data_IF_897386639817
#
_entry.id   IF_897386639817
#
_cell.length_a   1.000
_cell.length_b   1.000
_cell.length_c   1.000
_cell.angle_alpha   90.00
_cell.angle_beta   90.00
_cell.angle_gamma   90.00
#
_symmetry.space_group_name_H-M   'P 1'
#
loop_
_entity.id
_entity.type
_entity.pdbx_description
1 polymer ?
#
# COMPACT_ATOMS: atom_id res chain seq x y z
N UNK A 1 -23.05 -2.16 26.59
CA UNK A 1 -22.07 -3.09 25.73
C UNK A 1 -20.70 -3.12 25.89
N UNK A 2 -20.29 -4.17 25.49
CA UNK A 2 -19.12 -4.42 26.52
C UNK A 2 -17.87 -3.91 25.09
N UNK A 3 -16.93 -3.44 25.38
CA UNK A 3 -15.96 -2.83 24.49
C UNK A 3 -14.93 -4.32 24.49
N UNK A 4 -14.38 -4.46 23.42
CA UNK A 4 -13.34 -5.59 22.95
C UNK A 4 -12.49 -5.42 22.87
N UNK A 5 -11.06 -6.21 23.06
CA UNK A 5 -9.88 -5.52 22.51
C UNK A 5 -9.39 -6.44 21.79
N UNK A 6 -8.97 -6.59 20.56
CA UNK A 6 -8.64 -7.78 19.41
C UNK A 6 -7.61 -6.82 18.20
N UNK A 7 -6.56 -7.82 18.54
CA UNK A 7 -5.45 -7.59 17.45
C UNK A 7 -5.85 -7.70 15.84
N UNK A 8 -5.53 -6.65 14.85
CA UNK A 8 -5.78 -7.38 14.19
C UNK A 8 -4.62 -7.88 13.19
N UNK A 9 -5.03 -9.19 12.52
CA UNK A 9 -4.36 -10.26 12.07
C UNK A 9 -4.19 -10.49 10.59
N UNK A 10 -2.99 -9.60 10.11
CA UNK A 10 -2.75 -9.34 8.72
C UNK A 10 -3.23 -10.72 8.17
N UNK A 11 -2.90 -11.75 8.19
CA UNK A 11 -3.65 -12.81 7.58
C UNK A 11 -4.76 -13.33 7.22
N UNK A 12 -5.64 -12.88 8.73
CA UNK A 12 -7.15 -12.86 8.29
C UNK A 12 -7.77 -12.29 7.44
N UNK A 13 -7.04 -11.19 7.32
CA UNK A 13 -7.41 -9.50 6.30
C UNK A 13 -7.38 -9.53 5.03
N UNK A 14 -5.94 -10.23 5.03
CA UNK A 14 -5.46 -11.16 3.61
C UNK A 14 -6.04 -12.03 2.75
N UNK A 15 -6.74 -12.98 3.73
CA UNK A 15 -7.85 -14.05 2.94
C UNK A 15 -8.85 -13.82 2.42
N UNK A 16 -9.12 -12.30 2.63
CA UNK A 16 -10.69 -11.54 2.58
C UNK A 16 -10.15 -10.53 0.54
N UNK A 17 -8.73 -10.22 0.69
CA UNK A 17 -8.52 -9.64 -0.50
C UNK A 17 -8.31 -10.79 -1.50
N UNK A 18 -9.00 -10.55 -2.97
CA UNK A 18 -8.91 -11.85 -3.95
C UNK A 18 -8.37 -11.00 -5.22
N UNK A 19 -8.39 -9.58 -4.79
CA UNK A 19 -7.94 -8.95 -6.07
C UNK A 19 -6.55 -8.16 -6.07
N UNK A 20 -5.93 -7.73 -6.73
CA UNK A 20 -4.55 -6.83 -6.79
C UNK A 20 -4.77 -5.51 -6.88
N UNK A 21 -3.86 -4.91 -6.30
CA UNK A 21 -3.78 -3.20 -6.43
C UNK A 21 -4.90 -2.22 -5.86
N UNK A 22 -5.86 -3.13 -5.19
CA UNK A 22 -6.80 -2.19 -4.57
C UNK A 22 -6.67 -2.52 -2.79
N UNK A 23 -5.94 -1.50 -2.17
CA UNK A 23 -5.76 -1.28 -0.75
C UNK A 23 -7.37 -1.35 -0.41
N UNK A 24 -6.99 -1.59 1.28
CA UNK A 24 -8.16 -2.05 2.19
C UNK A 24 -7.76 -1.44 3.47
N UNK A 25 -8.52 -0.49 3.95
CA UNK A 25 -8.07 -0.59 5.16
C UNK A 25 -8.12 -0.96 6.31
N UNK A 26 -7.53 -1.10 6.98
CA UNK A 26 -7.09 -2.06 8.20
C UNK A 26 -7.52 -1.82 9.52
N UNK A 27 -7.17 -0.25 9.67
CA UNK A 27 -6.88 0.02 10.84
C UNK A 27 -6.55 1.92 10.64
N UNK A 28 -6.65 2.74 12.00
CA UNK A 28 -6.55 4.09 11.53
C UNK A 28 -5.38 4.43 12.89
N UNK A 29 -4.98 5.31 12.71
CA UNK A 29 -3.80 6.06 13.68
C UNK A 29 -3.94 7.88 13.54
N UNK A 30 -4.82 8.26 14.14
CA UNK A 30 -4.42 10.03 14.00
C UNK A 30 -5.53 9.93 12.72
N UNK A 31 -4.70 10.74 11.70
CA UNK A 31 -5.32 11.34 10.26
C UNK A 31 -4.84 10.25 9.15
N UNK A 32 -3.92 8.84 10.07
CA UNK A 32 -3.24 7.72 9.06
C UNK A 32 -4.18 6.55 8.48
N UNK A 33 -4.05 6.20 7.90
CA UNK A 33 -4.86 4.95 7.68
C UNK A 33 -3.80 3.66 7.33
N UNK A 34 -3.77 2.65 8.03
CA UNK A 34 -3.07 1.37 7.68
C UNK A 34 -3.73 0.65 6.88
N UNK A 35 -3.41 0.57 5.34
CA UNK A 35 -3.90 -0.54 4.04
C UNK A 35 -2.84 -1.77 3.88
N UNK A 36 -3.69 -2.80 4.11
CA UNK A 36 -3.50 -3.80 3.27
C UNK A 36 -3.82 -4.20 2.08
N UNK A 37 -2.84 -4.78 1.30
CA UNK A 37 -3.21 -4.77 -0.11
C UNK A 37 -2.48 -6.34 -1.01
N UNK A 38 -2.95 -7.16 -1.94
CA UNK A 38 -1.95 -7.89 -2.72
C UNK A 38 -1.79 -6.82 -4.08
N UNK A 39 -0.46 -6.88 -4.30
CA UNK A 39 0.44 -6.98 -6.09
C UNK A 39 0.97 -7.98 -6.15
N UNK A 40 1.03 -7.85 -8.05
CA UNK A 40 0.87 -8.38 -8.98
C UNK A 40 1.42 -7.39 -9.84
N UNK A 41 2.75 -8.12 -10.92
CA UNK A 41 3.07 -7.02 -12.23
C UNK A 41 3.12 -5.55 -11.72
N UNK A 42 2.98 -5.04 -12.85
CA UNK A 42 3.26 -3.69 -12.64
C UNK A 42 2.13 -2.59 -12.50
N UNK A 43 2.57 -1.46 -12.02
CA UNK A 43 1.82 -0.36 -11.85
C UNK A 43 2.10 0.74 -12.69
N UNK A 44 1.73 1.84 -12.20
CA UNK A 44 2.08 2.91 -13.13
C UNK A 44 3.12 3.89 -12.31
N UNK A 45 3.70 4.63 -13.23
CA UNK A 45 4.55 5.88 -12.70
C UNK A 45 3.38 7.44 -12.10
N UNK A 46 3.82 7.33 -10.71
CA UNK A 46 2.78 8.08 -9.99
C UNK A 46 3.38 8.75 -8.78
N UNK A 47 3.56 9.63 -8.08
CA UNK A 47 3.52 10.72 -7.03
C UNK A 47 2.41 10.98 -6.22
N UNK A 48 2.53 11.36 -5.18
CA UNK A 48 2.02 11.84 -4.27
C UNK A 48 2.51 13.15 -3.37
N UNK A 49 2.10 14.21 -4.21
CA UNK A 49 2.92 15.63 -3.95
C UNK A 49 2.66 16.13 -2.79
N UNK A 50 1.62 15.95 -1.66
CA UNK A 50 1.99 16.49 -0.53
C UNK A 50 2.12 15.65 0.95
N UNK A 51 2.42 13.98 0.40
CA UNK A 51 2.38 13.04 1.62
C UNK A 51 4.33 12.40 1.09
N UNK A 52 4.52 11.49 2.41
CA UNK A 52 4.80 10.90 2.44
C UNK A 52 4.08 9.35 2.09
N UNK A 53 4.93 8.06 1.94
CA UNK A 53 4.49 7.07 1.27
C UNK A 53 4.79 6.19 2.19
N UNK A 54 4.68 5.10 3.26
CA UNK A 54 5.19 3.99 3.59
C UNK A 54 4.81 2.53 3.55
N UNK A 55 5.54 1.97 2.57
CA UNK A 55 5.82 0.63 2.35
C UNK A 55 6.06 -0.70 3.17
N UNK A 56 5.78 -1.38 3.49
CA UNK A 56 5.97 -2.47 4.76
C UNK A 56 5.61 -3.70 3.81
N UNK A 57 6.52 -5.12 3.67
CA UNK A 57 6.63 -5.96 2.63
C UNK A 57 6.59 -7.07 4.02
N UNK A 58 5.11 -7.85 3.94
CA UNK A 58 4.87 -9.09 4.55
C UNK A 58 5.35 -10.35 4.33
N UNK A 59 5.09 -10.59 2.96
CA UNK A 59 5.44 -11.34 1.96
C UNK A 59 5.81 -11.07 0.45
N UNK A 60 6.34 -12.18 -0.01
CA UNK A 60 7.16 -11.99 -1.45
C UNK A 60 7.89 -10.72 -1.85
N UNK A 61 8.84 -10.42 -2.40
CA UNK A 61 9.63 -9.35 -3.10
C UNK A 61 9.19 -7.77 -4.16
N UNK A 62 9.11 -7.02 -3.55
CA UNK A 62 8.54 -6.00 -3.99
C UNK A 62 10.02 -4.93 -4.49
N UNK A 63 9.78 -4.07 -6.09
CA UNK A 63 10.58 -3.51 -6.26
C UNK A 63 9.86 -1.91 -6.70
N UNK A 64 10.51 -1.32 -5.80
CA UNK A 64 10.20 0.46 -6.76
C UNK A 64 10.75 0.73 -7.13
N UNK A 65 10.33 0.98 -8.34
CA UNK A 65 11.10 2.08 -9.21
C UNK A 65 11.02 3.46 -9.64
N UNK A 66 12.67 3.99 -9.30
CA UNK A 66 12.20 5.56 -9.39
C UNK A 66 13.35 6.07 -10.59
N UNK A 67 13.14 7.60 -11.00
CA UNK A 67 13.80 7.87 -12.52
C UNK A 67 15.29 7.66 -12.09
N UNK A 68 15.37 7.98 -11.00
CA UNK A 68 16.61 7.68 -11.38
C UNK A 68 17.52 6.33 -9.90
N UNK A 69 16.78 5.01 -10.43
CA UNK A 69 17.09 3.96 -9.20
C UNK A 69 16.06 3.25 -8.94
N UNK A 70 16.76 2.43 -8.06
CA UNK A 70 15.33 0.97 -7.43
C UNK A 70 15.67 0.51 -6.15
N UNK A 71 14.66 0.77 -5.53
CA UNK A 71 14.79 -0.37 -3.90
C UNK A 71 14.14 -1.61 -3.93
N UNK A 72 14.78 -2.61 -3.98
CA UNK A 72 13.95 -3.74 -3.39
C UNK A 72 13.65 -4.46 -2.01
N UNK A 73 12.66 -4.52 -1.86
CA UNK A 73 11.99 -4.67 -0.49
C UNK A 73 11.00 -5.92 0.04
N UNK A 74 11.93 -6.24 0.51
CA UNK A 74 11.71 -8.37 1.28
C UNK A 74 10.72 -8.28 2.10
N UNK A 75 10.17 -9.30 2.89
CA UNK A 75 9.65 -9.79 3.71
C UNK A 75 10.36 -8.86 5.39
N UNK A 76 9.60 -8.96 5.99
CA UNK A 76 10.08 -7.39 7.44
C UNK A 76 10.75 -6.21 7.20
N UNK A 77 10.83 -5.67 5.80
CA UNK A 77 11.73 -4.52 5.11
C UNK A 77 10.65 -3.65 5.09
N UNK A 78 11.32 -2.51 5.30
CA UNK A 78 10.14 -0.85 4.64
C UNK A 78 10.84 0.03 4.13
N UNK A 79 9.90 0.39 3.43
CA UNK A 79 10.77 1.89 2.63
C UNK A 79 9.37 3.44 2.65
N UNK A 80 10.04 4.63 3.03
CA UNK A 80 9.61 5.44 2.98
C UNK A 80 9.51 6.28 1.78
N UNK A 81 8.89 6.23 0.86
CA UNK A 81 9.03 7.02 -0.56
C UNK A 81 8.55 8.27 -0.04
N UNK A 82 9.23 9.66 -0.32
CA UNK A 82 8.95 10.75 0.19
C UNK A 82 8.06 11.42 -0.67
N UNK A 83 7.25 12.07 -0.44
CA UNK A 83 6.26 13.01 -0.76
C UNK A 83 6.71 13.77 -2.32
N UNK A 84 6.16 13.69 -3.47
CA UNK A 84 6.49 14.38 -4.36
C UNK A 84 7.65 13.22 -5.27
N UNK A 85 7.84 12.37 -4.64
CA UNK A 85 8.80 11.64 -5.74
C UNK A 85 8.19 10.71 -6.39
N UNK A 86 8.70 10.21 -7.65
CA UNK A 86 7.67 10.08 -8.87
C UNK A 86 8.32 7.91 -8.88
N UNK A 87 7.53 7.23 -8.80
CA UNK A 87 7.77 6.33 -8.70
C UNK A 87 6.71 4.75 -9.33
N UNK A 88 7.36 4.01 -9.31
CA UNK A 88 6.46 2.98 -9.44
C UNK A 88 6.68 1.62 -9.48
N UNK A 89 5.49 0.97 -7.81
CA UNK A 89 5.78 -0.51 -7.81
C UNK A 89 5.77 -1.85 -8.76
N UNK A 90 6.36 -2.25 -8.46
CA UNK A 90 6.75 -3.92 -9.54
C UNK A 90 6.72 -5.18 -8.43
N UNK A 91 6.01 -6.16 -9.28
CA UNK A 91 6.11 -7.52 -8.23
C UNK A 91 5.89 -8.17 -9.49
N UNK A 92 7.14 -9.31 -9.69
CA UNK A 92 7.26 -10.56 -10.29
C UNK A 92 6.15 -11.74 -9.79
N UNK A 93 6.50 -11.59 -8.92
CA UNK A 93 5.11 -12.60 -8.01
C UNK A 93 4.77 -11.85 -6.77
N UNK A 94 3.61 -12.49 -6.37
CA UNK A 94 2.31 -11.73 -5.79
C UNK A 94 3.15 -11.72 -4.38
N UNK A 95 2.78 -9.95 -4.22
CA UNK A 95 3.67 -9.34 -2.54
C UNK A 95 2.31 -8.85 -1.80
N UNK A 96 2.38 -9.46 -0.54
CA UNK A 96 1.93 -9.02 0.42
C UNK A 96 2.20 -7.87 1.34
N UNK A 97 1.82 -6.37 0.99
CA UNK A 97 1.76 -5.55 1.52
C UNK A 97 1.20 -4.63 2.51
N UNK A 98 1.68 -3.82 3.58
CA UNK A 98 1.11 -2.97 4.17
C UNK A 98 1.55 -1.70 3.57
N UNK A 99 0.45 -0.45 3.59
CA UNK A 99 0.72 0.76 3.60
C UNK A 99 0.16 1.71 4.64
N UNK A 100 0.99 2.77 5.11
CA UNK A 100 0.69 3.49 5.87
C UNK A 100 0.63 4.76 5.30
N UNK A 101 -0.32 5.65 4.96
CA UNK A 101 -0.37 6.89 4.40
C UNK A 101 -1.88 8.05 5.27
N UNK A 102 -1.46 9.12 5.15
CA UNK A 102 -2.90 10.09 5.10
C UNK A 102 -4.35 9.33 4.58
N UNK A 103 -5.51 9.35 5.51
CA UNK A 103 -6.46 9.64 4.55
C UNK A 103 -6.95 10.21 3.57
N UNK A 104 -7.69 9.80 2.69
CA UNK A 104 -7.76 10.25 1.53
C UNK A 104 -6.98 10.05 0.47
N UNK A 105 -5.67 9.43 0.74
CA UNK A 105 -4.62 9.27 -0.33
C UNK A 105 -4.99 8.28 -0.98
N UNK A 106 -4.96 8.31 -2.18
CA UNK A 106 -5.43 7.51 -4.12
C UNK A 106 -4.21 6.91 -4.16
N UNK A 107 -4.41 5.38 -4.52
CA UNK A 107 -3.49 4.67 -4.84
C UNK A 107 -2.70 4.67 -6.21
N UNK A 108 -3.20 6.08 -6.82
CA UNK A 108 -2.74 6.15 -8.17
C UNK A 108 -2.21 7.79 -7.68
N UNK A 109 -1.96 8.62 -6.75
CA UNK A 109 -1.61 9.83 -6.48
C UNK A 109 -2.57 10.79 -6.77
N UNK A 110 -1.74 11.61 -7.73
CA UNK A 110 -2.96 12.78 -8.38
C UNK A 110 -2.79 12.33 -9.79
N UNK A 111 -2.20 10.84 -10.31
CA UNK A 111 -2.14 10.69 -11.96
C UNK A 111 -3.77 10.49 -12.06
N UNK A 112 -4.40 9.65 -11.31
CA UNK A 112 -5.56 9.10 -11.51
C UNK A 112 -5.91 8.15 -13.09
N UNK A 113 -6.89 7.93 -13.49
CA UNK A 113 -7.07 6.86 -14.52
C UNK A 113 -7.69 5.35 -14.26
N UNK A 114 -7.68 4.74 -15.02
CA UNK A 114 -8.12 3.46 -15.01
C UNK A 114 -7.65 2.47 -13.56
N UNK A 115 -6.26 2.77 -13.18
CA UNK A 115 -6.15 1.99 -12.35
C UNK A 115 -6.06 2.56 -10.60
N UNK A 116 -6.95 3.81 -11.04
CA UNK A 116 -7.04 3.89 -9.53
C UNK A 116 -8.32 3.61 -8.82
N UNK A 117 -8.05 2.75 -7.51
CA UNK A 117 -8.88 2.10 -6.96
C UNK A 117 -10.02 3.26 -5.96
N UNK A 118 -11.07 2.58 -5.51
CA UNK A 118 -12.06 3.29 -4.70
C UNK A 118 -11.43 2.91 -3.49
N UNK A 119 -11.09 4.56 -2.65
CA UNK A 119 -10.74 5.07 -1.54
C UNK A 119 -12.13 4.57 -0.04
N UNK A 120 -10.66 4.81 0.66
CA UNK A 120 -11.94 4.18 2.60
C UNK A 120 -12.60 3.14 1.86
N UNK A 121 -12.15 2.32 1.59
CA UNK A 121 -12.86 0.56 1.66
C UNK A 121 -12.18 -0.11 2.65
N UNK A 122 -12.75 -0.76 3.70
CA UNK A 122 -12.35 -1.30 4.67
C UNK A 122 -12.79 -2.98 4.88
N UNK A 123 -11.74 -3.67 5.23
CA UNK A 123 -11.81 -5.42 5.43
C UNK A 123 -11.81 -5.38 6.53
#
# INVERSE_FOLDING_TARGET
MEKTYQAIRFSEKLAKITDFWKPRVIAEMNDYQFKIVRIQGDFIWHDHPETDETFIVLSGQLRIDFRDGAVLIGPGEMFVVPRGVEHKPYAEREVEMLLIEPRGTLNTGHVGGDRTAQNDVWV
#
